data_IF_469329758405
#
_entry.id   IF_469329758405
#
_cell.length_a   1.000
_cell.length_b   1.000
_cell.length_c   1.000
_cell.angle_alpha   90.00
_cell.angle_beta   90.00
_cell.angle_gamma   90.00
#
_symmetry.space_group_name_H-M   'P 1'
#
loop_
_entity.id
_entity.type
_entity.pdbx_description
1 polymer ?
#
# COMPACT_ATOMS: atom_id res chain seq x y z
N UNK A 1 -15.95 21.19 11.63
CA UNK A 1 -16.52 20.49 10.82
C UNK A 1 -16.82 19.00 11.64
N UNK A 2 -18.10 18.57 11.18
CA UNK A 2 -18.82 17.43 11.34
C UNK A 2 -18.86 16.57 10.72
N UNK A 3 -18.47 15.14 10.93
CA UNK A 3 -18.02 13.86 10.12
C UNK A 3 -19.29 13.12 11.07
N UNK A 4 -20.45 12.86 10.35
CA UNK A 4 -21.21 11.61 10.26
C UNK A 4 -20.95 10.45 10.12
N UNK A 5 -20.71 9.46 11.06
CA UNK A 5 -20.89 8.13 10.38
C UNK A 5 -22.32 7.29 11.11
N UNK A 6 -23.10 7.38 9.75
CA UNK A 6 -24.54 6.66 10.59
C UNK A 6 -24.16 4.86 10.83
N UNK A 7 -24.26 4.92 11.61
CA UNK A 7 -24.23 3.15 12.60
C UNK A 7 -25.60 2.72 12.09
N UNK A 8 -25.90 1.34 12.15
CA UNK A 8 -27.35 0.76 11.85
C UNK A 8 -28.31 1.55 12.76
N UNK A 9 -29.49 1.41 12.00
CA UNK A 9 -31.03 1.96 12.18
C UNK A 9 -30.83 2.17 13.84
N UNK A 10 -31.17 3.53 14.15
CA UNK A 10 -31.11 3.80 15.51
C UNK A 10 -30.25 4.33 16.36
N UNK A 11 -29.24 4.35 16.25
CA UNK A 11 -27.86 5.27 17.12
C UNK A 11 -26.62 5.93 15.82
N UNK A 12 -26.38 7.45 16.23
CA UNK A 12 -26.02 8.25 15.49
C UNK A 12 -24.16 8.38 15.88
N UNK A 13 -23.49 8.29 15.54
CA UNK A 13 -22.00 8.77 15.98
C UNK A 13 -22.02 9.97 15.33
N UNK A 14 -21.69 11.17 16.60
CA UNK A 14 -21.58 12.40 15.81
C UNK A 14 -19.84 12.64 16.37
N UNK A 15 -19.56 13.34 15.48
CA UNK A 15 -18.21 13.65 15.59
C UNK A 15 -17.73 15.15 15.49
N UNK A 16 -17.39 15.61 16.39
CA UNK A 16 -17.22 17.20 16.10
C UNK A 16 -15.86 17.93 16.23
N UNK A 17 -15.11 18.36 15.22
CA UNK A 17 -13.76 19.06 15.35
C UNK A 17 -13.72 20.35 15.65
N UNK A 18 -12.68 20.69 16.40
CA UNK A 18 -12.54 22.25 16.87
C UNK A 18 -11.16 22.57 16.15
N UNK A 19 -11.54 23.67 14.86
CA UNK A 19 -10.48 24.37 14.37
C UNK A 19 -10.04 24.88 15.50
N UNK A 20 -8.57 24.72 16.28
CA UNK A 20 -8.11 25.53 16.71
C UNK A 20 -7.51 27.33 16.46
N UNK A 21 -8.36 28.09 17.01
CA UNK A 21 -8.21 29.48 17.28
C UNK A 21 -6.47 29.99 16.48
N UNK A 22 -6.75 30.96 15.15
CA UNK A 22 -5.84 31.01 14.55
C UNK A 22 -4.93 31.99 15.61
N UNK A 23 -3.71 31.86 15.83
CA UNK A 23 -2.72 32.42 16.22
C UNK A 23 -1.95 32.50 14.61
N UNK A 24 -1.56 33.55 14.82
CA UNK A 24 -1.35 34.32 13.00
C UNK A 24 -0.20 33.43 12.57
N UNK A 25 -0.63 33.38 11.25
CA UNK A 25 0.43 32.27 10.23
C UNK A 25 1.84 33.18 10.64
N UNK A 26 2.92 32.81 11.00
CA UNK A 26 4.29 32.99 9.96
C UNK A 26 4.29 32.52 8.67
N UNK A 27 4.55 33.77 7.76
CA UNK A 27 4.94 33.64 6.53
C UNK A 27 5.66 32.50 6.45
N UNK A 28 5.69 31.28 6.03
CA UNK A 28 7.47 30.82 4.98
C UNK A 28 7.33 30.33 4.13
N UNK A 29 7.50 30.65 2.77
CA UNK A 29 7.39 30.10 1.66
C UNK A 29 8.44 29.11 1.36
N UNK A 30 9.39 28.63 2.05
CA UNK A 30 10.44 27.54 1.39
C UNK A 30 10.63 26.80 2.14
N UNK A 31 9.78 25.51 2.22
CA UNK A 31 10.45 23.98 2.53
C UNK A 31 9.47 23.31 1.51
N UNK A 32 10.00 22.47 0.54
CA UNK A 32 9.81 21.11 0.00
C UNK A 32 9.98 19.94 0.56
N UNK A 33 10.44 20.00 2.15
CA UNK A 33 10.72 18.57 2.69
C UNK A 33 9.03 18.28 2.85
N UNK A 34 8.83 16.91 2.26
CA UNK A 34 7.93 15.93 1.70
C UNK A 34 7.01 16.34 3.77
N UNK A 35 7.37 15.78 4.09
CA UNK A 35 7.23 15.82 5.46
C UNK A 35 6.64 17.01 6.67
N UNK A 36 6.54 18.39 6.17
CA UNK A 36 6.60 19.74 6.89
C UNK A 36 5.49 20.41 6.10
N UNK A 37 4.56 19.82 5.90
CA UNK A 37 2.48 20.50 5.90
C UNK A 37 2.62 20.25 7.41
N UNK A 38 2.92 21.48 7.78
CA UNK A 38 1.70 22.37 9.45
C UNK A 38 0.85 22.16 8.77
N UNK A 39 -0.05 20.85 9.17
CA UNK A 39 -1.46 21.16 9.69
C UNK A 39 -1.56 20.92 11.39
N UNK A 40 -2.32 22.46 11.54
CA UNK A 40 -2.38 22.34 13.54
C UNK A 40 -3.46 21.00 13.92
N UNK A 41 -2.97 20.72 15.49
CA UNK A 41 -3.83 19.73 15.68
C UNK A 41 -5.11 19.94 15.94
N UNK A 42 -6.11 19.26 15.19
CA UNK A 42 -7.32 18.84 15.26
C UNK A 42 -7.82 18.45 16.92
N UNK A 43 -8.25 19.78 17.26
CA UNK A 43 -8.74 19.19 18.74
C UNK A 43 -10.16 18.34 18.46
N UNK A 44 -10.04 17.38 18.61
CA UNK A 44 -11.51 16.45 18.66
C UNK A 44 -12.62 16.43 19.62
N UNK A 45 -13.25 17.93 19.73
CA UNK A 45 -14.02 18.33 20.68
C UNK A 45 -14.46 17.29 21.72
N UNK A 46 -15.40 16.51 20.77
CA UNK A 46 -15.88 15.32 20.98
C UNK A 46 -16.79 14.22 20.21
N UNK A 47 -17.15 12.75 20.80
CA UNK A 47 -17.65 11.63 20.58
C UNK A 47 -19.07 11.45 21.12
N UNK A 48 -20.28 11.97 20.03
CA UNK A 48 -21.62 11.81 21.25
C UNK A 48 -22.08 10.36 20.26
N UNK A 49 -22.45 9.11 21.01
CA UNK A 49 -24.19 8.26 20.61
C UNK A 49 -24.97 9.13 20.78
N UNK A 50 -25.81 9.92 19.15
CA UNK A 50 -26.95 10.25 19.70
C UNK A 50 -28.03 8.82 19.52
N UNK A 51 -29.08 9.57 20.71
CA UNK A 51 -30.37 8.29 20.32
C UNK A 51 -30.93 8.84 19.04
N UNK A 52 -31.61 8.08 18.29
CA UNK A 52 -32.30 8.53 17.30
C UNK A 52 -33.76 9.06 17.63
N UNK A 53 -34.14 10.01 17.60
CA UNK A 53 -35.30 10.12 18.65
C UNK A 53 -36.64 9.86 17.79
N UNK A 54 -36.55 9.40 16.15
CA UNK A 54 -37.38 8.82 15.52
C UNK A 54 -37.97 7.26 15.64
N UNK A 55 -36.78 7.03 15.97
CA UNK A 55 -36.88 5.43 16.32
C UNK A 55 -37.60 4.72 17.61
N UNK A 56 -38.49 5.83 18.55
CA UNK A 56 -39.01 5.88 19.32
C UNK A 56 -40.80 5.72 18.88
N UNK A 57 -40.79 6.19 18.02
CA UNK A 57 -42.70 6.63 17.61
C UNK A 57 -43.28 5.10 16.98
N UNK A 58 -42.19 3.95 16.60
CA UNK A 58 -42.51 2.83 16.21
C UNK A 58 -43.13 1.22 16.56
N UNK A 59 -42.33 1.40 18.03
CA UNK A 59 -42.63 0.08 18.76
C UNK A 59 -43.46 -0.86 19.47
N UNK A 60 -44.76 -0.16 18.59
CA UNK A 60 -45.97 -0.36 19.25
C UNK A 60 -46.57 -1.56 17.87
N UNK A 61 -46.01 -2.01 17.48
CA UNK A 61 -46.92 -2.49 16.53
C UNK A 61 -45.48 -3.99 15.71
N UNK A 62 -45.26 -4.71 16.16
CA UNK A 62 -44.91 -6.49 15.90
C UNK A 62 -43.88 -7.27 16.55
N UNK A 63 -45.03 -8.24 17.08
CA UNK A 63 -44.31 -9.31 17.80
C UNK A 63 -45.15 -10.78 16.56
N UNK A 64 -44.11 -11.61 16.76
CA UNK A 64 -44.19 -12.85 15.61
C UNK A 64 -43.69 -12.87 14.05
N UNK A 65 -42.10 -12.86 14.36
CA UNK A 65 -41.83 -14.47 13.14
C UNK A 65 -40.60 -14.35 13.22
N UNK A 66 -40.27 -16.14 12.95
CA UNK A 66 -38.72 -16.51 12.88
C UNK A 66 -38.34 -16.75 11.79
N UNK A 67 -36.75 -16.40 11.42
CA UNK A 67 -36.00 -17.46 11.16
C UNK A 67 -36.03 -17.60 9.31
N UNK A 68 -34.47 -16.76 9.24
CA UNK A 68 -33.65 -17.43 8.17
C UNK A 68 -32.70 -15.91 7.63
N UNK A 69 -30.99 -16.59 7.82
CA UNK A 69 -30.55 -15.11 7.69
C UNK A 69 -29.13 -16.35 6.86
N UNK A 70 -28.79 -15.22 6.07
CA UNK A 70 -28.34 -15.41 4.68
C UNK A 70 -26.82 -14.61 4.97
N UNK A 71 -26.02 -15.75 5.58
CA UNK A 71 -24.55 -15.84 4.87
C UNK A 71 -23.65 -14.05 4.49
N UNK A 72 -23.59 -13.25 5.45
CA UNK A 72 -22.79 -12.26 4.82
C UNK A 72 -22.12 -11.32 6.21
N UNK A 73 -22.68 -12.07 7.24
CA UNK A 73 -22.10 -11.02 8.41
C UNK A 73 -20.36 -11.36 9.25
N UNK A 74 -19.53 -12.72 8.03
CA UNK A 74 -18.76 -12.62 8.82
C UNK A 74 -17.17 -12.33 8.23
N UNK A 75 -16.88 -11.26 7.98
CA UNK A 75 -15.99 -10.47 7.55
C UNK A 75 -14.57 -9.98 9.07
N UNK A 76 -15.60 -10.12 10.03
CA UNK A 76 -14.41 -9.20 11.05
C UNK A 76 -13.89 -10.45 12.02
N UNK A 77 -14.49 -11.80 11.60
CA UNK A 77 -13.30 -12.53 12.60
C UNK A 77 -11.80 -13.48 12.13
N UNK A 78 -12.34 -13.72 10.69
CA UNK A 78 -11.04 -14.06 10.19
C UNK A 78 -9.88 -13.40 9.51
N UNK A 79 -10.10 -12.22 9.69
CA UNK A 79 -8.77 -11.43 10.25
C UNK A 79 -8.15 -11.62 11.30
N UNK A 80 -8.70 -12.32 12.63
CA UNK A 80 -7.70 -13.43 13.56
C UNK A 80 -6.93 -13.99 13.20
N UNK A 81 -7.31 -15.08 11.82
CA UNK A 81 -6.92 -16.08 11.88
C UNK A 81 -5.75 -16.46 10.93
N UNK A 82 -5.15 -15.09 10.57
CA UNK A 82 -4.08 -15.48 10.25
C UNK A 82 -2.76 -15.09 11.41
N UNK A 83 -3.02 -15.33 12.72
CA UNK A 83 -2.07 -15.83 13.81
C UNK A 83 -1.00 -14.40 13.90
N UNK A 84 -1.75 -13.67 13.21
CA UNK A 84 -0.84 -12.31 14.33
C UNK A 84 -1.93 -11.64 14.93
N UNK A 85 -1.85 -11.50 16.52
CA UNK A 85 -2.50 -10.71 17.36
C UNK A 85 -2.37 -9.24 16.75
N UNK A 86 -3.67 -8.98 16.21
CA UNK A 86 -4.16 -7.66 15.80
C UNK A 86 -3.76 -6.28 16.87
N UNK A 87 -2.50 -5.45 16.85
CA UNK A 87 -1.76 -4.42 17.35
C UNK A 87 -0.31 -5.14 17.55
N UNK A 88 0.26 -6.62 17.27
CA UNK A 88 1.30 -6.85 17.56
C UNK A 88 2.31 -6.20 16.15
N UNK A 89 3.04 -5.08 16.28
CA UNK A 89 3.92 -4.54 15.57
C UNK A 89 4.87 -6.13 14.71
N UNK A 90 4.78 -6.16 13.61
CA UNK A 90 5.32 -7.22 12.30
C UNK A 90 6.79 -6.41 12.97
N UNK A 91 7.38 -8.15 13.65
CA UNK A 91 9.13 -7.82 13.49
C UNK A 91 9.68 -7.24 12.67
N UNK A 92 11.14 -7.24 12.49
CA UNK A 92 11.61 -6.31 11.43
C UNK A 92 11.81 -6.72 10.25
N UNK A 93 11.16 -5.92 9.41
CA UNK A 93 10.93 -6.24 7.74
C UNK A 93 11.89 -6.56 7.19
N UNK A 94 11.60 -7.59 6.44
CA UNK A 94 12.48 -8.64 5.95
C UNK A 94 11.99 -8.72 4.14
N UNK A 95 12.70 -8.67 3.20
CA UNK A 95 12.35 -8.43 1.90
C UNK A 95 13.81 -8.85 0.95
N UNK A 96 13.62 -9.46 -0.22
CA UNK A 96 14.56 -9.41 -1.51
C UNK A 96 14.16 -8.61 -2.40
N UNK A 97 15.11 -7.51 -2.58
CA UNK A 97 14.88 -6.88 -4.12
C UNK A 97 15.91 -6.94 -5.45
N UNK A 98 14.97 -7.51 -6.19
CA UNK A 98 15.29 -7.79 -7.37
C UNK A 98 15.16 -6.83 -8.27
N UNK A 99 16.81 -6.62 -8.93
CA UNK A 99 16.75 -4.94 -10.02
C UNK A 99 17.04 -6.45 -11.20
N UNK A 100 15.80 -6.02 -11.95
CA UNK A 100 15.80 -6.54 -13.14
C UNK A 100 16.51 -5.71 -14.58
N UNK A 101 17.26 -6.62 -15.47
CA UNK A 101 18.14 -6.46 -16.81
C UNK A 101 17.08 -7.28 -17.45
N UNK A 102 16.78 -7.33 -18.72
CA UNK A 102 15.41 -8.13 -19.61
C UNK A 102 15.34 -7.70 -20.60
N UNK A 103 15.81 -8.81 -22.22
CA UNK A 103 15.85 -8.46 -23.42
C UNK A 103 16.93 -7.65 -23.61
N UNK A 104 18.11 -7.60 -23.26
CA UNK A 104 19.14 -6.75 -23.82
C UNK A 104 18.64 -5.12 -23.12
N UNK A 105 17.43 -4.64 -22.47
CA UNK A 105 17.10 -3.69 -21.45
C UNK A 105 18.01 -3.62 -20.16
N UNK A 106 18.32 -2.41 -20.03
CA UNK A 106 19.33 -1.84 -18.84
C UNK A 106 18.38 -2.08 -18.00
N UNK A 107 19.00 -1.89 -16.50
CA UNK A 107 18.64 -2.28 -15.13
C UNK A 107 17.69 -0.29 -15.67
N UNK A 108 16.61 -0.29 -14.05
CA UNK A 108 16.27 0.74 -14.04
C UNK A 108 17.02 1.84 -13.05
N UNK A 109 17.43 0.62 -12.05
CA UNK A 109 18.15 1.54 -11.14
C UNK A 109 19.59 0.40 -10.57
N UNK A 110 20.86 1.41 -10.44
CA UNK A 110 21.98 0.12 -10.20
C UNK A 110 21.66 -0.20 -8.29
N UNK A 111 22.19 -1.08 -7.65
CA UNK A 111 22.33 -1.41 -6.56
C UNK A 111 22.90 -0.65 -5.85
N UNK A 112 23.55 0.11 -5.81
CA UNK A 112 24.50 1.41 -5.19
C UNK A 112 22.95 2.82 -4.75
N UNK A 113 22.71 3.00 -5.91
CA UNK A 113 21.40 3.93 -5.92
C UNK A 113 20.25 3.58 -5.33
N UNK A 114 19.76 1.57 -5.60
CA UNK A 114 18.92 1.38 -5.01
C UNK A 114 18.87 1.62 -3.13
N UNK A 115 20.34 1.05 -3.31
CA UNK A 115 20.48 1.04 -1.24
C UNK A 115 20.50 2.32 -0.63
N UNK A 116 20.92 3.71 -1.55
CA UNK A 116 21.46 4.95 -0.86
C UNK A 116 19.46 5.58 -0.74
N UNK A 117 18.71 4.96 -1.48
CA UNK A 117 17.05 5.14 -1.42
C UNK A 117 16.53 4.60 0.12
N UNK A 118 17.01 3.43 -0.37
CA UNK A 118 16.19 2.15 0.91
C UNK A 118 16.86 2.57 2.36
N UNK A 119 18.32 2.86 2.52
CA UNK A 119 19.12 2.53 3.75
C UNK A 119 19.64 3.99 4.15
N UNK A 120 19.68 4.40 5.36
CA UNK A 120 20.39 5.63 6.21
C UNK A 120 21.70 5.57 6.03
N UNK A 121 22.78 6.17 5.79
CA UNK A 121 24.14 6.14 5.43
C UNK A 121 24.46 7.61 6.91
N UNK A 122 25.42 7.57 7.26
CA UNK A 122 26.55 7.90 8.13
C UNK A 122 26.02 10.04 7.49
N UNK A 123 25.52 9.92 6.25
CA UNK A 123 24.87 11.15 6.16
C UNK A 123 23.61 11.71 5.61
N UNK A 124 23.08 10.50 6.42
CA UNK A 124 21.52 10.41 5.66
C UNK A 124 21.07 11.03 7.44
N UNK A 125 20.27 12.21 7.42
CA UNK A 125 19.22 13.07 8.21
C UNK A 125 18.08 12.41 8.52
N UNK A 126 17.62 12.46 9.79
CA UNK A 126 16.88 11.75 10.34
C UNK A 126 15.03 12.14 9.63
N UNK A 127 15.23 13.18 9.24
CA UNK A 127 13.95 13.84 7.96
C UNK A 127 14.41 13.73 6.72
N UNK A 128 15.42 12.49 6.00
CA UNK A 128 15.67 12.29 4.69
C UNK A 128 14.51 11.51 4.37
N UNK A 129 14.19 11.47 2.91
CA UNK A 129 13.16 10.57 2.71
C UNK A 129 13.84 8.96 2.20
N UNK A 130 14.17 8.11 3.28
CA UNK A 130 14.57 6.85 2.93
C UNK A 130 13.70 5.94 3.21
N UNK A 131 13.46 4.82 2.53
CA UNK A 131 12.73 3.54 3.26
C UNK A 131 13.05 3.26 4.77
N UNK A 132 14.30 3.46 5.00
CA UNK A 132 14.51 2.94 6.23
C UNK A 132 14.03 4.29 7.44
N UNK A 133 14.02 5.48 7.10
CA UNK A 133 13.35 6.75 7.96
C UNK A 133 12.11 6.40 7.97
N UNK A 134 11.29 6.09 6.80
CA UNK A 134 9.89 6.13 6.75
C UNK A 134 9.80 5.15 7.17
N UNK A 135 10.10 3.84 7.64
CA UNK A 135 9.60 2.67 8.57
C UNK A 135 9.76 3.51 9.96
N UNK A 136 10.96 4.05 10.64
CA UNK A 136 11.39 4.37 11.63
C UNK A 136 10.82 4.88 12.29
N UNK A 137 9.98 6.15 11.44
CA UNK A 137 9.21 7.24 12.02
C UNK A 137 7.88 6.67 12.04
N UNK A 138 7.04 6.50 11.04
CA UNK A 138 5.82 6.18 11.06
C UNK A 138 5.37 4.80 11.75
N UNK A 139 6.75 4.03 12.18
CA UNK A 139 6.01 2.87 13.21
C UNK A 139 6.31 3.34 14.55
N UNK A 140 7.22 4.10 14.85
CA UNK A 140 7.36 4.67 15.63
C UNK A 140 8.44 3.46 16.73
N UNK A 141 9.21 3.25 15.97
CA UNK A 141 10.63 1.88 15.90
C UNK A 141 9.93 0.97 16.43
N UNK A 142 9.05 0.52 15.90
CA UNK A 142 8.17 -1.12 16.35
C UNK A 142 8.42 -1.61 15.50
N UNK A 143 8.24 -1.17 14.23
CA UNK A 143 9.38 -2.10 12.68
C UNK A 143 10.54 -1.52 12.55
N UNK A 144 11.18 -1.96 12.23
CA UNK A 144 12.63 -1.86 11.62
C UNK A 144 13.00 -2.51 10.34
N UNK A 145 14.01 -1.44 9.39
CA UNK A 145 14.26 -1.97 8.06
C UNK A 145 15.74 -2.06 8.41
N UNK A 146 16.47 -2.86 8.41
CA UNK A 146 17.80 -3.05 8.53
C UNK A 146 18.73 -3.37 7.28
N UNK A 147 20.09 -3.34 7.14
CA UNK A 147 20.81 -3.67 6.04
C UNK A 147 20.64 -5.24 6.09
N UNK A 148 20.62 -5.94 6.89
CA UNK A 148 20.78 -7.03 7.40
C UNK A 148 19.57 -8.21 7.04
N UNK A 149 18.99 -7.74 6.93
CA UNK A 149 17.10 -8.17 6.61
C UNK A 149 16.71 -7.90 5.13
N UNK A 150 17.62 -7.19 4.38
CA UNK A 150 17.36 -6.67 3.18
C UNK A 150 18.35 -6.89 2.12
N UNK A 151 18.31 -7.92 1.19
CA UNK A 151 18.82 -8.59 0.33
C UNK A 151 18.50 -8.34 -0.94
N UNK A 152 19.43 -7.47 -1.62
CA UNK A 152 19.12 -6.67 -3.13
C UNK A 152 20.21 -7.86 -4.11
N UNK A 153 19.92 -7.69 -5.60
CA UNK A 153 20.36 -8.28 -6.35
C UNK A 153 20.19 -7.82 -7.57
N UNK A 154 20.88 -7.78 -8.50
CA UNK A 154 20.84 -7.51 -10.26
C UNK A 154 21.13 -9.11 -10.23
N UNK A 155 19.66 -8.81 -11.08
CA UNK A 155 19.51 -10.01 -11.81
C UNK A 155 19.25 -9.68 -13.65
N UNK A 156 20.10 -10.31 -14.34
CA UNK A 156 19.49 -10.62 -16.19
C UNK A 156 18.72 -11.60 -16.62
N UNK A 157 17.66 -11.29 -17.11
CA UNK A 157 17.14 -11.78 -18.22
C UNK A 157 16.22 -13.33 -17.66
N UNK A 158 15.05 -13.26 -17.41
CA UNK A 158 14.37 -14.17 -17.34
C UNK A 158 12.44 -13.96 -17.44
N UNK A 159 12.57 -14.80 -17.98
CA UNK A 159 10.58 -14.88 -18.93
C UNK A 159 9.64 -15.00 -17.62
N UNK A 160 10.11 -15.71 -16.65
CA UNK A 160 9.52 -15.81 -15.94
C UNK A 160 9.81 -14.99 -13.79
N UNK A 161 9.30 -13.57 -14.03
CA UNK A 161 10.89 -13.02 -13.83
C UNK A 161 10.61 -13.07 -12.00
N UNK A 162 10.15 -13.36 -11.61
CA UNK A 162 10.16 -13.15 -10.01
C UNK A 162 10.53 -14.54 -9.42
N UNK A 163 10.07 -15.78 -9.90
CA UNK A 163 10.30 -17.15 -9.71
C UNK A 163 11.56 -17.65 -10.12
N UNK A 164 11.89 -17.03 -11.53
CA UNK A 164 12.95 -17.71 -11.99
C UNK A 164 14.09 -17.10 -11.77
N UNK A 165 13.31 -15.31 -10.70
CA UNK A 165 14.87 -14.76 -9.83
C UNK A 165 15.33 -15.40 -8.86
N UNK A 166 14.45 -15.79 -8.14
CA UNK A 166 14.19 -16.51 -6.46
C UNK A 166 14.63 -17.58 -6.89
N UNK A 167 14.74 -18.77 -8.44
CA UNK A 167 15.62 -19.29 -8.74
C UNK A 167 17.02 -19.51 -8.85
N UNK A 168 17.32 -18.36 -9.74
CA UNK A 168 18.78 -17.91 -10.13
C UNK A 168 19.54 -17.57 -8.37
N UNK A 169 19.21 -17.03 -7.49
CA UNK A 169 19.72 -16.34 -6.65
C UNK A 169 19.80 -17.89 -5.54
N UNK A 170 18.83 -18.75 -5.57
CA UNK A 170 19.22 -19.85 -4.53
C UNK A 170 20.57 -20.85 -5.38
N UNK A 171 20.30 -21.22 -6.98
CA UNK A 171 20.81 -22.02 -7.63
C UNK A 171 22.59 -21.23 -7.42
N UNK A 172 22.70 -20.15 -7.79
CA UNK A 172 24.02 -19.84 -8.24
C UNK A 172 24.71 -18.94 -7.21
N UNK A 173 23.82 -18.38 -5.94
CA UNK A 173 24.35 -17.97 -4.39
C UNK A 173 23.87 -18.57 -3.14
N UNK A 174 22.96 -19.84 -3.36
CA UNK A 174 23.20 -20.97 -2.42
C UNK A 174 21.88 -20.17 -1.38
N UNK A 175 21.52 -19.12 -1.50
CA UNK A 175 20.77 -18.75 -0.25
C UNK A 175 19.51 -18.74 -0.67
N UNK A 176 19.17 -19.11 0.95
CA UNK A 176 17.30 -19.16 1.12
C UNK A 176 16.65 -18.27 1.41
N UNK A 177 15.60 -18.06 0.46
CA UNK A 177 14.89 -17.24 0.34
C UNK A 177 13.71 -17.37 1.17
N UNK A 178 13.83 -18.25 1.82
CA UNK A 178 12.25 -19.19 2.64
C UNK A 178 12.25 -17.93 3.49
N UNK A 179 13.06 -17.52 4.60
CA UNK A 179 12.74 -16.74 5.62
C UNK A 179 12.20 -15.36 5.40
N UNK A 180 12.73 -14.11 3.82
CA UNK A 180 11.90 -12.73 3.49
C UNK A 180 10.79 -13.69 2.57
N UNK A 181 9.57 -13.12 3.30
CA UNK A 181 8.43 -12.83 2.65
C UNK A 181 8.26 -11.96 0.96
N UNK A 182 8.41 -11.01 1.34
CA UNK A 182 8.74 -10.18 0.65
C UNK A 182 9.70 -9.83 -1.31
N UNK A 183 9.08 -10.33 -1.95
CA UNK A 183 9.67 -10.05 -2.98
C UNK A 183 9.51 -8.89 -3.61
N UNK A 184 10.34 -7.92 -3.68
CA UNK A 184 10.55 -6.99 -4.66
C UNK A 184 11.24 -7.07 -5.97
N UNK A 185 10.20 -6.59 -7.27
CA UNK A 185 11.01 -6.47 -8.41
C UNK A 185 10.29 -5.13 -9.36
N UNK A 186 12.08 -4.56 -9.38
CA UNK A 186 12.49 -3.52 -10.24
C UNK A 186 12.42 -3.09 -11.63
N UNK A 187 11.41 -3.03 -12.10
CA UNK A 187 11.49 -3.72 -13.76
C UNK A 187 11.91 -2.52 -14.65
N UNK A 188 12.69 -3.00 -15.86
CA UNK A 188 13.25 -1.80 -16.52
C UNK A 188 12.22 -0.92 -17.65
N UNK A 189 12.85 -0.09 -18.41
CA UNK A 189 11.64 0.99 -18.50
C UNK A 189 10.90 0.49 -19.58
N UNK A 190 11.14 -0.50 -20.31
CA UNK A 190 10.55 -1.03 -21.59
C UNK A 190 9.19 -1.76 -20.61
N UNK A 191 9.10 -2.12 -19.81
CA UNK A 191 8.00 -2.67 -19.15
C UNK A 191 7.17 -1.82 -18.74
N UNK A 192 7.10 -0.59 -18.18
CA UNK A 192 6.15 0.83 -18.19
C UNK A 192 5.57 1.26 -19.10
N UNK A 193 6.18 1.24 -20.73
CA UNK A 193 5.13 1.19 -21.90
C UNK A 193 3.90 0.01 -22.11
N UNK A 194 4.35 -1.32 -21.51
CA UNK A 194 3.66 -2.60 -21.32
C UNK A 194 2.33 -2.57 -20.63
N UNK A 195 2.90 -2.52 -19.61
CA UNK A 195 2.55 -2.32 -17.86
C UNK A 195 2.01 -1.05 -17.79
N UNK A 196 0.07 -0.90 -17.68
CA UNK A 196 -0.19 0.56 -17.31
C UNK A 196 -0.08 0.63 -15.97
N UNK A 197 0.92 0.32 -15.35
CA UNK A 197 1.13 0.83 -13.62
C UNK A 197 2.20 1.17 -13.28
N UNK A 198 2.12 1.90 -12.20
CA UNK A 198 3.27 2.29 -11.91
C UNK A 198 3.71 1.40 -10.69
N UNK A 199 3.15 0.75 -10.30
CA UNK A 199 3.47 -0.14 -8.86
C UNK A 199 1.85 -1.39 -9.21
N UNK A 200 2.90 -2.18 -8.66
CA UNK A 200 1.80 -3.67 -8.41
C UNK A 200 2.18 -4.25 -6.81
N UNK A 201 0.93 -4.91 -6.58
CA UNK A 201 1.35 -5.41 -5.08
C UNK A 201 0.44 -6.50 -4.65
N UNK A 202 0.72 -7.81 -4.06
CA UNK A 202 -0.01 -8.81 -3.70
C UNK A 202 -0.51 -8.38 -2.71
N UNK A 203 -1.93 -8.66 -2.26
CA UNK A 203 -2.33 -8.20 -1.07
C UNK A 203 -2.95 -9.66 -0.63
N UNK A 204 -2.02 -9.42 1.02
CA UNK A 204 -2.48 -10.26 1.69
C UNK A 204 -2.17 -11.37 2.11
N UNK A 205 -0.97 -11.67 1.53
CA UNK A 205 -0.32 -13.07 0.92
C UNK A 205 0.48 -14.03 2.39
N UNK A 206 0.46 -15.31 2.33
CA UNK A 206 0.42 -16.35 3.40
C UNK A 206 2.51 -16.40 3.51
N UNK A 207 2.92 -16.71 2.35
CA UNK A 207 4.08 -17.16 2.10
C UNK A 207 5.04 -16.76 1.15
N UNK A 208 4.53 -15.92 -0.12
CA UNK A 208 5.53 -15.09 -0.79
C UNK A 208 4.14 -14.12 -1.27
N UNK A 209 5.06 -12.90 -0.81
CA UNK A 209 4.57 -11.65 -1.59
C UNK A 209 5.12 -10.96 -2.01
N UNK A 210 4.86 -10.51 -3.49
CA UNK A 210 5.13 -9.63 -4.78
C UNK A 210 4.66 -8.37 -4.80
N UNK A 211 5.82 -7.32 -4.81
CA UNK A 211 5.65 -6.23 -5.51
C UNK A 211 6.19 -5.82 -6.29
N UNK A 212 5.71 -5.28 -8.00
CA UNK A 212 6.44 -4.70 -8.61
C UNK A 212 6.51 -2.94 -9.07
N UNK A 213 7.53 -2.32 -9.46
CA UNK A 213 7.73 -1.32 -9.67
C UNK A 213 8.29 -0.95 -11.27
N UNK A 214 7.54 0.30 -11.76
CA UNK A 214 7.99 0.15 -13.05
C UNK A 214 8.97 1.04 -12.91
N UNK A 215 9.89 1.30 -14.29
CA UNK A 215 11.25 1.96 -14.40
C UNK A 215 11.41 3.78 -13.52
N UNK A 216 9.49 3.92 -14.36
CA UNK A 216 9.39 5.07 -14.41
C UNK A 216 9.47 5.58 -12.41
N UNK A 217 8.97 4.88 -11.92
CA UNK A 217 8.40 5.09 -10.40
C UNK A 217 10.12 4.19 -9.43
N UNK A 218 11.23 3.79 -9.76
CA UNK A 218 12.78 3.03 -9.38
C UNK A 218 13.00 3.72 -8.20
N UNK A 219 12.81 4.92 -8.65
CA UNK A 219 13.19 6.13 -7.69
C UNK A 219 12.40 6.68 -7.02
N UNK A 220 10.95 6.76 -6.54
CA UNK A 220 10.06 6.65 -6.00
C UNK A 220 9.55 6.13 -4.82
N UNK A 221 9.93 6.28 -3.86
CA UNK A 221 9.73 5.86 -2.43
C UNK A 221 8.14 5.44 -2.09
N UNK A 222 7.48 6.26 -2.88
CA UNK A 222 5.74 6.42 -2.22
C UNK A 222 4.99 5.23 -3.00
N UNK A 223 5.56 5.26 -3.96
CA UNK A 223 5.28 3.55 -4.95
C UNK A 223 5.80 2.22 -3.93
N UNK A 224 6.69 2.27 -3.55
CA UNK A 224 7.80 1.06 -3.15
C UNK A 224 6.65 0.99 -1.98
N UNK A 225 6.35 1.92 -0.67
CA UNK A 225 5.32 1.99 0.20
C UNK A 225 4.37 2.03 -0.01
N UNK A 226 3.63 1.99 -1.08
CA UNK A 226 1.98 1.98 -1.43
C UNK A 226 1.93 0.15 -1.85
N UNK A 227 2.78 -0.12 -3.09
CA UNK A 227 2.28 -1.56 -2.77
C UNK A 227 3.31 -2.50 -1.60
N UNK A 228 4.14 -2.24 -1.22
CA UNK A 228 4.54 -3.00 -0.35
C UNK A 228 3.61 -3.00 1.13
N UNK A 229 2.64 -2.18 1.22
CA UNK A 229 1.75 -1.79 2.27
C UNK A 229 0.61 -3.15 1.74
N UNK A 230 0.34 -3.23 0.04
CA UNK A 230 -0.32 -4.77 0.42
C UNK A 230 0.05 -5.79 0.45
N UNK A 231 1.38 -6.15 0.40
CA UNK A 231 1.74 -7.35 1.05
C UNK A 231 1.27 -7.45 2.93
N UNK A 232 1.64 -6.23 3.47
CA UNK A 232 1.50 -6.29 5.00
C UNK A 232 -0.52 -6.66 4.81
N UNK A 233 -0.71 -6.45 3.57
CA UNK A 233 -2.35 -7.13 3.64
C UNK A 233 -3.37 -5.80 3.93
N UNK A 234 -2.33 -4.62 3.87
CA UNK A 234 -2.95 -3.35 3.52
C UNK A 234 -4.50 -3.09 2.56
N UNK A 235 -5.45 -2.38 2.97
CA UNK A 235 -6.12 -2.26 1.41
C UNK A 235 -5.85 -0.58 1.28
N UNK A 236 -6.31 0.26 -0.21
CA UNK A 236 -6.48 1.59 -0.38
C UNK A 236 -6.81 1.83 0.19
N UNK A 237 -6.58 3.38 0.94
CA UNK A 237 -7.50 4.17 1.32
C UNK A 237 -8.00 4.94 0.63
N UNK A 238 -9.70 5.01 0.89
CA UNK A 238 -10.43 5.90 -0.05
C UNK A 238 -11.03 7.18 1.24
N UNK A 239 -11.48 8.12 0.60
CA UNK A 239 -12.36 9.46 1.45
C UNK A 239 -13.55 8.69 1.32
N UNK A 240 -14.08 9.28 2.29
CA UNK A 240 -15.48 8.85 2.37
C UNK A 240 -16.41 9.42 1.16
N UNK A 241 -16.04 10.32 0.86
CA UNK A 241 -16.65 11.31 -0.41
C UNK A 241 -16.32 10.89 -1.82
N UNK A 242 -15.03 10.26 -1.51
CA UNK A 242 -14.19 9.56 -3.30
C UNK A 242 -14.94 8.31 -4.17
N UNK A 243 -15.04 8.70 -5.30
CA UNK A 243 -15.26 7.31 -6.29
C UNK A 243 -13.58 6.94 -6.44
N UNK A 244 -12.83 7.59 -5.95
CA UNK A 244 -11.55 6.41 -6.10
C UNK A 244 -11.06 5.84 -5.19
N UNK A 245 -10.54 3.95 -4.96
CA UNK A 245 -10.35 3.64 -4.69
C UNK A 245 -8.91 4.13 -3.57
N UNK A 246 -8.59 5.27 -4.54
CA UNK A 246 -6.93 6.15 -3.92
C UNK A 246 -7.64 6.67 -3.05
N UNK A 247 -8.90 7.21 -2.95
CA UNK A 247 -9.04 8.79 -2.66
C UNK A 247 -8.59 9.57 -1.82
N UNK A 248 -7.53 8.93 -0.65
CA UNK A 248 -7.33 9.38 0.96
C UNK A 248 -6.06 10.10 0.60
N UNK A 249 -6.47 11.35 0.31
CA UNK A 249 -4.88 12.35 0.03
C UNK A 249 -4.27 12.69 1.88
N UNK A 250 -4.27 11.47 2.48
CA UNK A 250 -3.30 11.56 3.86
C UNK A 250 -3.11 10.61 3.98
N UNK A 251 -2.74 9.37 3.23
CA UNK A 251 -1.75 8.68 3.40
C UNK A 251 -1.18 7.86 2.75
N UNK A 252 0.01 6.99 2.71
CA UNK A 252 0.68 6.43 1.76
C UNK A 252 -0.30 5.24 1.06
N UNK A 253 -1.42 4.44 1.61
CA UNK A 253 -2.28 3.90 1.05
C UNK A 253 -3.34 4.58 -0.09
N UNK A 254 -3.38 5.79 -0.45
CA UNK A 254 -3.98 6.60 -0.83
C UNK A 254 -2.97 7.09 -1.54
N UNK A 255 -2.86 7.98 -1.83
CA UNK A 255 -2.20 9.29 -2.74
C UNK A 255 -1.19 9.95 -2.25
N UNK A 256 -0.76 9.89 -1.02
CA UNK A 256 0.27 10.97 -0.38
C UNK A 256 1.36 10.09 0.13
N UNK A 257 2.87 10.80 0.12
CA UNK A 257 3.72 10.42 0.49
C UNK A 257 3.91 10.42 2.10
N UNK A 258 2.62 10.49 2.98
CA UNK A 258 2.53 10.89 4.38
C UNK A 258 2.47 8.88 4.85
N UNK A 259 2.30 8.95 6.61
CA UNK A 259 2.59 7.88 6.95
C UNK A 259 0.67 7.24 6.85
N UNK A 260 1.19 5.91 7.28
CA UNK A 260 -0.42 5.05 7.04
C UNK A 260 -1.42 6.06 7.84
N UNK A 261 -2.78 5.84 7.08
CA UNK A 261 -3.96 6.11 7.82
C UNK A 261 -4.37 5.76 9.66
N UNK A 262 -4.86 6.28 10.14
CA UNK A 262 -5.21 5.31 11.39
C UNK A 262 -5.61 3.94 11.63
N UNK A 263 -6.53 3.97 10.16
CA UNK A 263 -6.84 2.75 10.34
C UNK A 263 -5.64 1.38 9.60
N UNK A 264 -4.99 1.98 8.66
CA UNK A 264 -3.85 0.69 8.16
C UNK A 264 -2.80 0.94 9.93
N UNK A 265 -2.71 1.95 10.00
CA UNK A 265 -1.48 1.83 10.98
C UNK A 265 -1.77 1.12 12.27
N UNK A 266 -3.51 1.84 12.82
CA UNK A 266 -3.91 0.24 13.86
C UNK A 266 -3.44 -1.17 13.70
N UNK A 267 -4.08 -1.44 12.42
CA UNK A 267 -3.55 -3.09 11.75
C UNK A 267 -2.13 -3.40 11.61
N UNK A 268 -1.32 -2.10 11.65
CA UNK A 268 0.28 -2.11 11.50
C UNK A 268 0.70 -2.50 13.04
N UNK A 269 -0.11 -2.47 13.89
CA UNK A 269 0.16 -2.05 15.16
C UNK A 269 1.00 -0.71 15.74
N UNK A 270 1.30 0.06 14.21
CA UNK A 270 2.36 1.17 14.30
C UNK A 270 1.42 2.13 14.68
N UNK A 271 -0.11 2.49 15.10
CA UNK A 271 -0.50 3.62 15.46
C UNK A 271 -1.92 2.48 16.78
N UNK A 272 -1.97 3.65 17.57
CA UNK A 272 -2.52 2.80 19.28
C UNK A 272 -4.09 4.39 19.48
N UNK A 273 -5.20 3.56 19.35
CA UNK A 273 -5.86 4.83 20.55
C UNK A 273 -5.57 5.21 21.36
N UNK A 274 -5.66 6.32 21.47
CA UNK A 274 -5.39 7.15 22.65
C UNK A 274 -6.16 6.12 24.22
N UNK A 275 -5.73 6.90 25.02
CA UNK A 275 -5.80 5.72 26.07
C UNK A 275 -7.66 6.29 26.58
N UNK A 276 -8.38 5.60 26.59
CA UNK A 276 -9.44 5.26 27.00
C UNK A 276 -10.63 5.78 25.32
N UNK A 277 -9.70 6.08 24.55
CA UNK A 277 -10.29 6.17 23.17
C UNK A 277 -10.46 4.91 22.34
N UNK A 278 -10.69 3.73 23.36
CA UNK A 278 -10.62 2.68 22.55
C UNK A 278 -12.66 2.59 22.94
N UNK A 279 -13.71 2.78 21.79
CA UNK A 279 -14.67 3.20 22.70
C UNK A 279 -15.49 1.80 21.48
N UNK A 280 -16.73 1.39 22.62
CA UNK A 280 -17.92 0.17 22.25
C UNK A 280 -19.27 0.70 22.67
N UNK A 281 -20.02 -0.13 22.33
CA UNK A 281 -21.23 0.01 23.47
C UNK A 281 -21.05 0.27 24.55
N UNK A 282 -20.48 -0.43 25.44
CA UNK A 282 -20.38 -0.13 26.94
C UNK A 282 -19.54 0.76 27.31
N UNK A 283 -18.84 1.21 26.88
CA UNK A 283 -17.54 2.48 27.08
C UNK A 283 -18.35 4.20 25.91
N UNK A 284 -19.04 4.28 25.51
CA UNK A 284 -20.25 5.18 24.37
C UNK A 284 -21.85 4.96 25.44
N UNK A 285 -21.81 5.72 26.81
CA UNK A 285 -23.44 5.80 26.59
C UNK A 285 -23.89 6.47 25.89
N UNK A 286 -25.05 6.25 25.78
CA UNK A 286 -25.47 7.59 24.90
C UNK A 286 -25.88 8.89 25.22
N UNK A 287 -25.93 9.95 24.69
CA UNK A 287 -26.35 11.16 24.90
C UNK A 287 -25.04 11.83 25.89
N UNK A 288 -24.14 11.19 25.94
CA UNK A 288 -22.43 11.84 26.66
C UNK A 288 -21.43 12.24 25.62
N UNK A 289 -20.78 13.26 25.30
CA UNK A 289 -19.59 13.71 24.61
C UNK A 289 -18.53 13.23 25.42
N UNK A 290 -17.48 12.35 24.51
CA UNK A 290 -16.48 11.89 25.24
C UNK A 290 -15.21 12.60 24.43
N UNK A 291 -14.72 14.06 25.24
CA UNK A 291 -13.05 14.26 24.91
C UNK A 291 -12.44 14.39 24.70
N UNK A 292 -11.12 14.42 23.37
CA UNK A 292 -10.01 13.91 23.05
C UNK A 292 -9.18 14.99 22.35
N UNK A 293 -8.18 15.05 23.09
CA UNK A 293 -6.73 15.31 22.19
C UNK A 293 -6.22 14.50 21.04
N UNK A 294 -6.50 14.96 20.08
CA UNK A 294 -6.00 14.31 19.00
C UNK A 294 -4.44 14.90 18.55
N UNK A 295 -3.14 14.24 18.89
CA UNK A 295 -1.94 14.40 18.37
C UNK A 295 -2.38 14.32 16.62
N UNK A 296 -0.61 14.78 16.25
CA UNK A 296 -0.43 14.07 14.67
C UNK A 296 -0.22 12.81 14.87
N UNK A 297 -0.52 11.92 13.67
CA UNK A 297 0.06 10.24 14.00
C UNK A 297 1.23 10.48 13.42
N UNK A 298 2.11 11.54 13.28
CA UNK A 298 3.53 11.43 12.69
C UNK A 298 4.34 12.13 14.21
N UNK A 299 3.81 12.12 15.23
CA UNK A 299 4.28 13.02 16.56
C UNK A 299 3.97 11.79 17.33
N UNK A 300 2.94 11.15 17.54
CA UNK A 300 2.66 10.14 18.39
C UNK A 300 2.37 9.25 18.12
N UNK A 301 2.51 7.79 18.87
CA UNK A 301 2.21 6.64 19.02
C UNK A 301 0.67 6.45 19.70
N UNK A 302 0.00 6.75 20.30
CA UNK A 302 -1.15 7.01 20.41
C UNK A 302 -2.06 8.73 19.84
N UNK A 303 -3.05 8.21 18.85
CA UNK A 303 -3.19 9.24 17.56
C UNK A 303 -4.69 9.24 17.00
N UNK A 304 -5.17 8.56 17.73
CA UNK A 304 -6.78 8.08 17.18
C UNK A 304 -7.93 7.43 18.36
N UNK A 305 -8.91 7.67 17.68
CA UNK A 305 -9.99 7.34 18.74
C UNK A 305 -10.42 5.96 17.71
N UNK A 306 -10.92 5.06 18.03
CA UNK A 306 -11.50 3.77 17.45
C UNK A 306 -13.10 3.70 18.11
N UNK A 307 -13.62 3.55 17.40
CA UNK A 307 -15.00 3.31 17.58
C UNK A 307 -15.86 1.56 17.63
N UNK A 308 -16.19 0.63 17.94
CA UNK A 308 -16.60 -0.67 17.52
C UNK A 308 -17.88 -0.51 17.80
N UNK A 309 -18.72 -0.84 16.88
CA UNK A 309 -20.14 -0.75 17.02
C UNK A 309 -20.68 -2.20 17.64
N UNK A 310 -20.47 -2.26 18.87
CA UNK A 310 -20.66 -3.57 19.28
C UNK A 310 -22.13 -3.58 20.04
N UNK A 311 -23.12 -2.49 19.95
CA UNK A 311 -24.18 -2.32 20.47
C UNK A 311 -24.77 -2.67 19.21
N UNK A 312 -25.78 -3.43 20.28
CA UNK A 312 -27.00 -4.56 19.05
C UNK A 312 -27.33 -3.87 17.79
N UNK A 313 -26.96 -4.01 16.67
CA UNK A 313 -28.14 -3.77 15.27
C UNK A 313 -29.46 -3.61 16.43
N UNK A 314 -30.61 -2.73 15.93
CA UNK A 314 -32.07 -2.74 16.11
C UNK A 314 -32.29 -3.98 14.95
N UNK A 315 -33.13 -4.92 15.37
CA UNK A 315 -33.56 -6.40 14.75
C UNK A 315 -33.88 -5.16 13.29
N UNK A 316 -33.57 -5.06 12.18
CA UNK A 316 -33.73 -4.35 11.05
C UNK A 316 -35.34 -4.45 11.10
N UNK A 317 -36.47 -3.61 10.98
CA UNK A 317 -37.75 -3.17 11.13
C UNK A 317 -37.72 -3.69 9.52
N UNK A 318 -37.90 -5.12 9.33
CA UNK A 318 -37.49 -5.56 7.34
C UNK A 318 -38.96 -4.35 7.00
N UNK A 319 -38.54 -2.77 6.32
CA UNK A 319 -39.27 -2.39 5.40
C UNK A 319 -40.18 -4.21 4.90
N UNK A 320 -41.40 -4.10 5.07
CA UNK A 320 -41.81 -4.91 3.94
C UNK A 320 -41.29 -4.47 2.66
N UNK A 321 -40.52 -4.97 2.25
CA UNK A 321 -39.95 -5.37 0.60
C UNK A 321 -41.39 -5.25 0.09
N UNK A 322 -42.28 -3.70 -0.43
CA UNK A 322 -43.12 -3.29 -0.79
C UNK A 322 -43.25 -4.28 -2.18
N UNK A 323 -43.84 -5.71 -2.35
CA UNK A 323 -43.65 -6.36 -3.87
C UNK A 323 -43.51 -5.39 -4.45
N UNK A 324 -42.04 -5.20 -4.96
CA UNK A 324 -42.12 -5.14 -6.72
C UNK A 324 -42.84 -6.05 -7.27
N UNK A 325 -44.12 -5.48 -7.54
CA UNK A 325 -44.79 -6.26 -8.94
C UNK A 325 -43.52 -6.16 -9.94
N UNK A 326 -43.52 -7.56 -10.22
CA UNK A 326 -42.33 -7.50 -11.60
C UNK A 326 -42.66 -6.58 -12.85
N UNK A 327 -42.64 -5.75 -12.93
CA UNK A 327 -42.84 -5.11 -13.96
C UNK A 327 -42.27 -5.48 -15.12
N UNK A 328 -43.05 -6.30 -16.14
CA UNK A 328 -42.06 -7.32 -16.96
C UNK A 328 -41.45 -6.39 -17.82
N UNK A 329 -39.98 -6.78 -18.44
CA UNK A 329 -39.53 -6.04 -19.46
C UNK A 329 -40.32 -5.41 -20.33
N UNK A 330 -40.42 -4.38 -20.69
CA UNK A 330 -41.01 -3.76 -22.17
C UNK A 330 -40.10 -3.99 -22.99
N UNK A 331 -40.12 -5.05 -24.39
CA UNK A 331 -39.65 -5.22 -25.45
C UNK A 331 -38.91 -3.72 -26.02
N UNK A 332 -37.32 -3.61 -25.69
CA UNK A 332 -37.05 -2.62 -26.67
C UNK A 332 -37.40 -2.77 -28.20
N UNK A 333 -37.69 -1.99 -28.97
CA UNK A 333 -37.67 -1.97 -30.22
C UNK A 333 -36.57 -2.33 -30.83
N UNK A 334 -36.35 -3.21 -31.87
CA UNK A 334 -34.91 -3.51 -32.49
C UNK A 334 -34.51 -2.03 -33.39
N UNK A 335 -33.79 -1.33 -32.92
CA UNK A 335 -33.43 0.35 -33.50
C UNK A 335 -31.86 -0.77 -34.56
N UNK A 336 -32.24 -0.98 -35.83
CA UNK A 336 -31.08 -1.21 -36.72
C UNK A 336 -29.88 0.00 -36.72
N UNK A 337 -29.02 0.24 -36.14
CA UNK A 337 -27.70 0.77 -36.95
C UNK A 337 -27.44 0.45 -37.83
N UNK A 338 -27.46 1.36 -38.78
CA UNK A 338 -26.07 0.96 -40.40
C UNK A 338 -25.10 1.99 -39.54
N UNK A 339 -24.11 1.06 -39.80
CA UNK A 339 -22.45 1.41 -40.22
C UNK A 339 -22.39 2.73 -40.50
N UNK A 340 -21.80 3.85 -40.08
CA UNK A 340 -21.30 5.13 -40.99
C UNK A 340 -19.86 4.89 -40.74
N UNK A 341 -18.91 5.00 -41.66
CA UNK A 341 -17.81 5.25 -41.99
C UNK A 341 -17.06 6.37 -40.80
N UNK A 342 -16.48 6.49 -39.82
CA UNK A 342 -15.91 7.17 -39.26
C UNK A 342 -15.12 8.38 -40.59
N UNK A 343 -14.61 9.50 -40.85
CA UNK A 343 -14.08 10.39 -41.03
C UNK A 343 -12.62 10.53 -40.42
N UNK A 344 -11.51 10.88 -41.22
CA UNK A 344 -10.12 11.18 -40.51
C UNK A 344 -10.30 12.26 -40.06
N UNK A 345 -9.64 12.37 -38.81
CA UNK A 345 -9.21 13.34 -38.02
C UNK A 345 -8.16 14.16 -38.63
N UNK A 346 -8.70 15.81 -38.38
CA UNK A 346 -7.52 16.46 -38.87
C UNK A 346 -6.11 16.66 -37.90
N UNK A 347 -4.87 16.51 -38.66
CA UNK A 347 -3.38 16.46 -37.46
C UNK A 347 -3.47 18.10 -37.21
N UNK A 348 -3.60 18.03 -36.19
CA UNK A 348 -2.50 18.86 -35.37
C UNK A 348 -1.18 19.36 -36.27
N UNK A 349 -0.64 20.43 -36.45
CA UNK A 349 0.40 21.20 -36.62
C UNK A 349 1.67 20.51 -35.47
N UNK A 350 2.75 20.02 -36.03
CA UNK A 350 3.98 20.17 -35.12
C UNK A 350 4.63 21.46 -34.99
N UNK A 351 5.36 21.90 -33.89
CA UNK A 351 5.69 23.06 -33.75
C UNK A 351 7.48 21.94 -34.60
N UNK A 352 8.38 23.64 -34.83
CA UNK A 352 9.43 22.68 -35.51
C UNK A 352 10.30 22.74 -35.02
N UNK A 353 11.48 22.15 -35.70
CA UNK A 353 12.51 21.51 -34.42
C UNK A 353 13.51 22.97 -34.55
N UNK A 354 13.69 23.58 -33.34
CA UNK A 354 15.06 24.54 -32.79
C UNK A 354 16.01 23.65 -33.69
N UNK A 355 17.10 24.42 -34.19
CA UNK A 355 18.52 24.36 -34.38
C UNK A 355 19.65 24.06 -33.74
N UNK A 356 20.61 23.45 -33.53
CA UNK A 356 21.61 23.54 -32.59
C UNK A 356 22.84 24.55 -32.77
N UNK A 357 23.25 25.06 -31.95
CA UNK A 357 24.17 26.34 -31.83
C UNK A 357 25.57 25.06 -31.33
N UNK A 358 26.96 24.82 -32.41
CA UNK A 358 27.82 24.18 -31.95
C UNK A 358 28.95 25.10 -31.37
N UNK A 359 30.05 25.09 -30.79
CA UNK A 359 30.53 24.39 -29.37
C UNK A 359 31.48 24.64 -28.83
N UNK A 360 31.89 24.58 -27.83
CA UNK A 360 32.66 24.93 -26.99
C UNK A 360 33.46 23.22 -26.03
N UNK A 361 34.44 22.52 -26.69
CA UNK A 361 35.34 21.65 -26.16
C UNK A 361 35.55 21.78 -24.91
N UNK A 362 35.59 20.27 -23.83
CA UNK A 362 36.60 20.20 -22.84
C UNK A 362 36.77 18.39 -23.04
N UNK A 363 37.66 18.02 -23.57
CA UNK A 363 38.21 16.83 -23.77
C UNK A 363 38.47 15.93 -22.29
N UNK A 364 37.37 14.17 -23.05
CA UNK A 364 37.92 13.53 -21.93
C UNK A 364 37.41 11.75 -23.24
N UNK A 365 38.73 11.68 -23.14
CA UNK A 365 38.24 10.23 -24.18
C UNK A 365 37.91 9.10 -23.47
N UNK A 366 36.65 8.57 -23.88
CA UNK A 366 36.27 7.18 -23.48
C UNK A 366 35.85 6.62 -24.80
N UNK A 367 36.49 5.54 -25.35
CA UNK A 367 35.27 4.56 -26.54
C UNK A 367 34.33 4.47 -26.03
N UNK A 368 33.33 4.31 -26.92
CA UNK A 368 32.15 3.67 -26.65
C UNK A 368 32.01 2.37 -27.20
N UNK A 369 32.13 1.14 -26.28
CA UNK A 369 31.99 0.34 -26.74
C UNK A 369 30.15 -0.18 -27.73
N UNK A 370 30.25 -0.75 -28.63
CA UNK A 370 29.37 -0.94 -29.22
C UNK A 370 28.09 -1.44 -29.04
N UNK A 371 26.71 -1.03 -28.99
CA UNK A 371 25.66 -1.40 -28.51
C UNK A 371 25.17 -2.19 -29.57
N UNK A 372 25.01 -3.29 -28.80
CA UNK A 372 24.37 -4.62 -29.73
C UNK A 372 22.79 -4.46 -29.47
N UNK A 373 22.14 -4.78 -31.04
CA UNK A 373 21.51 -4.50 -31.29
C UNK A 373 20.16 -5.50 -30.35
N UNK A 374 18.76 -4.68 -29.66
CA UNK A 374 17.96 -5.47 -28.91
C UNK A 374 17.32 -6.68 -30.02
N UNK A 375 17.70 -8.15 -29.70
CA UNK A 375 16.85 -8.91 -30.22
C UNK A 375 15.56 -9.08 -29.56
N UNK A 376 14.17 -9.02 -30.71
CA UNK A 376 12.81 -8.79 -30.13
C UNK A 376 12.82 -10.20 -28.94
N UNK A 377 12.43 -10.34 -27.59
CA UNK A 377 11.90 -11.33 -26.81
C UNK A 377 10.41 -11.95 -27.84
N UNK A 378 11.13 -12.74 -28.64
CA UNK A 378 10.27 -13.86 -29.16
C UNK A 378 10.77 -15.68 -28.21
N UNK A 379 10.05 -14.95 -27.05
CA UNK A 379 10.11 -16.91 -26.43
C UNK A 379 9.32 -17.62 -27.06
N UNK A 380 10.03 -18.45 -28.13
CA UNK A 380 9.54 -19.81 -28.02
C UNK A 380 9.77 -20.60 -26.73
N UNK A 381 8.78 -20.99 -25.85
CA UNK A 381 8.57 -22.21 -25.23
C UNK A 381 9.71 -22.69 -25.25
N UNK A 382 10.73 -23.37 -25.05
CA UNK A 382 12.11 -24.55 -25.12
C UNK A 382 11.30 -25.53 -24.34
N UNK A 383 10.74 -26.32 -24.60
CA UNK A 383 10.97 -27.63 -23.98
C UNK A 383 11.96 -28.24 -22.78
N UNK A 384 11.58 -28.66 -21.60
CA UNK A 384 12.67 -29.13 -20.76
C UNK A 384 14.12 -30.07 -21.42
N UNK A 385 14.93 -29.54 -21.07
CA UNK A 385 16.04 -30.45 -20.93
C UNK A 385 15.62 -31.38 -19.56
N UNK A 386 15.28 -32.76 -19.90
CA UNK A 386 15.67 -33.71 -19.34
C UNK A 386 17.05 -33.99 -18.71
N UNK A 387 17.31 -34.40 -17.74
CA UNK A 387 19.02 -34.50 -17.06
C UNK A 387 20.25 -34.51 -16.77
N UNK A 388 20.41 -33.98 -15.42
CA UNK A 388 21.86 -34.55 -14.67
C UNK A 388 21.30 -34.38 -12.89
N UNK A 389 21.64 -35.33 -12.79
CA UNK A 389 21.29 -35.58 -11.08
C UNK A 389 22.94 -34.92 -10.76
N UNK A 390 22.31 -34.01 -9.27
CA UNK A 390 23.55 -33.39 -8.83
C UNK A 390 24.76 -34.39 -7.95
N UNK A 391 25.91 -34.23 -8.27
CA UNK A 391 26.89 -34.52 -8.19
C UNK A 391 27.18 -34.75 -5.94
N UNK A 392 26.96 -35.68 -5.56
CA UNK A 392 27.03 -35.94 -4.20
C UNK A 392 28.28 -35.50 -3.73
N UNK A 393 28.72 -34.29 -2.70
CA UNK A 393 30.28 -33.90 -2.76
C UNK A 393 29.68 -34.26 -1.29
N UNK A 394 30.63 -35.00 -0.81
CA UNK A 394 31.05 -35.62 0.56
C UNK A 394 31.57 -34.26 1.08
N UNK A 395 31.71 -34.20 2.35
CA UNK A 395 32.26 -33.33 3.36
C UNK A 395 33.58 -33.89 3.56
N UNK A 396 34.37 -33.19 3.41
CA UNK A 396 35.58 -33.75 4.33
C UNK A 396 35.52 -33.76 6.01
N UNK A 397 35.98 -34.35 6.81
CA UNK A 397 35.81 -33.95 7.90
C UNK A 397 37.14 -33.40 8.57
N UNK A 398 37.07 -32.76 9.37
CA UNK A 398 38.24 -31.51 9.92
C UNK A 398 38.66 -32.80 10.89
N UNK A 399 40.05 -32.73 10.62
CA UNK A 399 41.01 -33.57 11.58
C UNK A 399 41.15 -32.66 12.84
N UNK A 400 41.06 -32.43 13.99
CA UNK A 400 41.24 -31.82 15.22
C UNK A 400 42.87 -31.97 14.99
N UNK A 401 43.89 -31.16 14.91
CA UNK A 401 45.06 -31.81 15.56
C UNK A 401 45.13 -29.98 16.66
N UNK A 402 45.31 -30.63 17.94
CA UNK A 402 45.97 -29.59 19.09
C UNK A 402 47.19 -29.06 18.93
N UNK A 403 47.86 -28.10 19.12
CA UNK A 403 48.95 -28.69 20.41
C UNK A 403 48.97 -28.03 21.60
N UNK A 404 49.25 -28.57 22.56
CA UNK A 404 49.88 -27.88 23.88
C UNK A 404 50.93 -26.84 23.69
N UNK A 405 50.42 -26.10 24.38
CA UNK A 405 51.89 -24.89 25.04
C UNK A 405 51.00 -23.77 25.98
#
# INVERSE_FOLDING_TARGET
MAALLEASVGRRVVVRYRKPQSLRAADSSDDSSAWSQSSRPLELLAVELAADPSAVKNTAAAAAATAADDGTGAVTRAAADSGSPVGVAPPDIASVVFLYSMCGYPRAIDEATFRALWFNTGRTRPNDYTMQNYIQKCSFGRSKLTNSTQLVFEVDEQAAWSQAAEELVQRQWGIDLTPYKQRIGVLPNEVSKICGFGGRGSVGCAERCYTWITHDYASNLVYFLHEMGHNWGLRHATAYDSASATGDWSCIMGTAGACLNAANGWKMGWALPLPGADLDGSTMPPGMWLPYFVPYQSTAHASHVRIYPSWPTQPSTAQPQAARTAEAPASKPKTTIASAAQAPKAAVPKPAPETPQPPTALAASSQPSAAVPAQPCAHTPTAALAGAPPATRTPASPSLSSPLA
#
